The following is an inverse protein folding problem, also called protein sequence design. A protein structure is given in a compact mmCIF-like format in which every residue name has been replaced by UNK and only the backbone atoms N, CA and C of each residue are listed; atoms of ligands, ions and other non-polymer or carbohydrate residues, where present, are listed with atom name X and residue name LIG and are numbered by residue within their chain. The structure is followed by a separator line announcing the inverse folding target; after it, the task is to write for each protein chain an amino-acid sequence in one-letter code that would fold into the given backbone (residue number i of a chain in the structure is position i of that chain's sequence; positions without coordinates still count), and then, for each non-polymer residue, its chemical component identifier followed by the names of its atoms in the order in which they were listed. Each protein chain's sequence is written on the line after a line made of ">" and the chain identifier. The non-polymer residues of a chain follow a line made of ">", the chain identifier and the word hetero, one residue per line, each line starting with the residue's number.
data_IF_730047807214
#
_entry.id   IF_730047807214
#
_cell.length_a   1.000
_cell.length_b   1.000
_cell.length_c   1.000
_cell.angle_alpha   90.00
_cell.angle_beta   90.00
_cell.angle_gamma   90.00
#
_symmetry.space_group_name_H-M   'P 1'
#
loop_
_entity.id
_entity.type
_entity.pdbx_description
1 polymer ?
#
# COMPACT_ATOMS: atom_id res chain seq x y z
N UNK A 1 45.62 -10.88 -34.03
CA UNK A 1 44.72 -10.20 -34.62
C UNK A 1 43.41 -10.64 -34.64
N UNK A 2 42.53 -10.09 -33.93
CA UNK A 2 41.32 -10.19 -33.50
C UNK A 2 40.56 -9.00 -33.76
N UNK A 3 39.81 -8.41 -34.88
CA UNK A 3 39.50 -7.69 -35.28
C UNK A 3 37.81 -7.94 -34.22
N UNK A 4 37.68 -6.83 -33.28
CA UNK A 4 36.74 -6.73 -32.75
C UNK A 4 35.62 -5.68 -33.11
N UNK A 5 34.70 -6.15 -33.96
CA UNK A 5 33.63 -5.62 -34.41
C UNK A 5 32.55 -4.35 -33.60
N UNK A 6 32.83 -3.20 -33.38
CA UNK A 6 32.45 -2.37 -32.39
C UNK A 6 30.72 -1.76 -33.40
N UNK A 7 29.69 -2.30 -32.24
CA UNK A 7 28.52 -2.45 -33.04
C UNK A 7 27.95 -0.95 -31.83
N UNK A 8 28.09 0.48 -32.79
CA UNK A 8 27.56 1.55 -32.47
C UNK A 8 26.04 1.24 -31.53
N UNK A 9 25.64 1.08 -30.30
CA UNK A 9 24.27 1.26 -29.97
C UNK A 9 23.31 2.41 -30.20
N UNK A 10 22.97 3.05 -31.14
CA UNK A 10 21.71 4.50 -31.22
C UNK A 10 20.94 4.04 -29.43
N UNK A 11 21.67 5.00 -28.66
CA UNK A 11 20.88 5.32 -27.91
C UNK A 11 19.84 6.22 -28.71
N UNK A 12 18.37 5.46 -28.18
CA UNK A 12 17.36 6.58 -28.68
C UNK A 12 16.78 7.72 -27.68
N UNK A 13 17.82 7.76 -26.36
CA UNK A 13 17.33 8.97 -25.34
C UNK A 13 18.67 9.92 -25.34
N UNK A 14 19.17 10.10 -26.48
CA UNK A 14 20.36 11.28 -26.84
C UNK A 14 19.34 12.89 -27.32
N UNK A 15 18.42 12.37 -27.51
CA UNK A 15 17.84 13.59 -28.60
C UNK A 15 17.18 14.25 -27.18
N UNK A 16 17.01 13.78 -25.53
CA UNK A 16 15.82 14.28 -24.51
C UNK A 16 17.05 15.21 -23.89
N UNK A 17 18.07 15.65 -23.96
CA UNK A 17 19.20 15.97 -22.71
C UNK A 17 19.95 17.48 -23.50
N UNK A 18 19.34 17.72 -24.29
CA UNK A 18 20.09 19.33 -24.88
C UNK A 18 19.27 20.35 -24.38
N UNK A 19 18.87 20.38 -23.18
CA UNK A 19 18.38 21.48 -22.29
C UNK A 19 19.28 22.75 -22.21
N UNK A 20 19.82 23.09 -23.16
CA UNK A 20 20.75 23.85 -22.74
C UNK A 20 20.60 25.37 -23.61
N UNK A 21 19.48 25.57 -23.68
CA UNK A 21 18.79 26.91 -23.81
C UNK A 21 18.06 27.46 -22.92
N UNK A 22 17.78 28.09 -21.93
CA UNK A 22 16.88 28.50 -20.74
C UNK A 22 16.20 29.71 -21.67
N UNK A 23 15.41 29.43 -22.62
CA UNK A 23 14.76 30.51 -23.04
C UNK A 23 13.34 29.66 -23.55
N UNK A 24 11.98 29.46 -22.60
CA UNK A 24 10.83 29.70 -22.73
C UNK A 24 10.52 31.34 -23.21
N UNK A 25 10.33 31.47 -24.40
CA UNK A 25 9.74 32.67 -25.06
C UNK A 25 8.07 32.83 -24.67
N UNK A 26 8.01 33.31 -23.71
CA UNK A 26 6.39 33.64 -23.18
C UNK A 26 5.99 35.35 -24.46
N UNK A 27 5.32 34.41 -25.24
CA UNK A 27 4.87 35.35 -26.19
C UNK A 27 3.91 36.46 -25.42
N UNK A 28 4.04 37.36 -25.20
CA UNK A 28 3.15 38.70 -24.83
C UNK A 28 2.84 39.23 -25.65
N UNK A 29 1.52 38.66 -26.07
CA UNK A 29 0.51 39.58 -27.03
C UNK A 29 -0.69 40.02 -26.02
N UNK A 30 -1.32 41.33 -26.29
CA UNK A 30 -2.11 42.56 -25.43
C UNK A 30 -3.59 42.34 -26.37
N UNK A 31 -4.45 43.00 -25.18
CA UNK A 31 -5.65 42.98 -25.67
C UNK A 31 -6.53 43.74 -26.67
N UNK A 32 -7.64 43.03 -26.95
CA UNK A 32 -8.59 43.67 -28.06
C UNK A 32 -10.49 43.96 -27.16
N UNK A 33 -10.30 44.91 -26.53
CA UNK A 33 -11.92 45.03 -26.35
C UNK A 33 -12.84 45.54 -27.55
N UNK A 34 -13.70 44.51 -27.27
CA UNK A 34 -15.39 44.98 -28.01
C UNK A 34 -15.86 45.52 -29.40
N UNK A 35 -16.67 44.35 -29.77
CA UNK A 35 -17.60 44.94 -31.00
C UNK A 35 -18.59 44.36 -30.59
N UNK A 36 -19.95 44.90 -31.09
CA UNK A 36 -20.93 44.32 -30.32
C UNK A 36 -21.96 43.67 -31.81
N UNK A 37 -23.29 43.41 -30.82
CA UNK A 37 -24.31 41.84 -31.69
C UNK A 37 -24.75 42.24 -32.97
N UNK A 38 -24.87 40.87 -33.25
CA UNK A 38 -26.36 40.56 -34.31
C UNK A 38 -26.34 39.18 -34.52
N UNK A 39 -26.98 38.02 -33.51
CA UNK A 39 -28.56 37.61 -34.29
C UNK A 39 -28.20 37.27 -35.61
N UNK A 40 -27.98 35.73 -35.51
CA UNK A 40 -28.91 34.48 -36.08
C UNK A 40 -28.31 33.02 -36.03
N UNK A 41 -29.10 32.12 -36.02
CA UNK A 41 -29.14 30.44 -36.59
C UNK A 41 -29.15 29.60 -35.46
N UNK A 42 -30.19 28.54 -35.19
CA UNK A 42 -29.62 27.50 -35.07
C UNK A 42 -28.53 26.76 -34.54
N UNK A 43 -28.22 26.08 -33.35
CA UNK A 43 -27.61 25.02 -32.98
C UNK A 43 -28.45 23.97 -31.80
N UNK A 44 -28.91 22.81 -32.68
CA UNK A 44 -29.17 21.61 -32.15
C UNK A 44 -28.16 20.78 -31.98
N UNK A 45 -26.88 21.26 -31.19
CA UNK A 45 -25.41 20.50 -30.90
C UNK A 45 -24.73 20.69 -30.03
N UNK A 46 -25.77 20.80 -28.53
CA UNK A 46 -25.52 20.72 -27.34
C UNK A 46 -24.86 19.73 -26.55
N UNK A 47 -24.76 19.03 -27.58
CA UNK A 47 -24.16 16.84 -26.73
C UNK A 47 -22.98 16.43 -27.16
N UNK A 48 -22.15 17.36 -27.92
CA UNK A 48 -21.18 16.63 -28.68
C UNK A 48 -19.59 17.60 -28.35
N UNK A 49 -19.96 17.61 -27.42
CA UNK A 49 -18.46 18.58 -26.30
C UNK A 49 -18.10 18.44 -25.14
N UNK A 50 -18.63 17.44 -24.86
CA UNK A 50 -18.09 16.60 -23.24
C UNK A 50 -17.22 16.25 -23.47
N UNK A 51 -16.34 15.03 -24.58
CA UNK A 51 -16.01 13.78 -24.25
C UNK A 51 -14.08 13.74 -24.93
N UNK A 52 -13.56 15.32 -24.91
CA UNK A 52 -12.57 14.71 -25.25
C UNK A 52 -11.00 14.86 -24.50
N UNK A 53 -11.52 15.50 -23.46
CA UNK A 53 -10.59 15.73 -22.69
C UNK A 53 -10.07 14.11 -21.40
N UNK A 54 -10.55 12.96 -22.02
CA UNK A 54 -10.36 12.03 -21.18
C UNK A 54 -9.01 11.21 -21.63
N UNK A 55 -7.93 11.05 -22.63
CA UNK A 55 -6.88 10.16 -22.38
C UNK A 55 -5.79 10.71 -21.08
N UNK A 56 -5.47 12.16 -21.84
CA UNK A 56 -3.99 12.55 -20.70
C UNK A 56 -4.31 12.22 -19.48
N UNK A 57 -5.49 12.32 -18.69
CA UNK A 57 -6.14 12.01 -17.15
C UNK A 57 -5.61 10.81 -17.01
N UNK A 58 -5.88 10.49 -17.75
CA UNK A 58 -6.01 8.25 -17.14
C UNK A 58 -4.21 7.89 -17.14
N UNK A 59 -3.62 8.42 -18.33
CA UNK A 59 -2.08 8.68 -18.03
C UNK A 59 -1.31 8.86 -16.93
N UNK A 60 -2.12 10.25 -16.73
CA UNK A 60 -1.25 11.07 -15.77
C UNK A 60 -1.26 9.87 -13.94
N UNK A 61 -3.00 9.63 -13.92
CA UNK A 61 -3.22 8.73 -13.35
C UNK A 61 -2.34 7.32 -12.79
N UNK A 62 -2.37 6.62 -13.89
CA UNK A 62 -1.31 5.74 -14.18
C UNK A 62 0.00 5.97 -13.44
N UNK A 63 0.69 7.04 -14.40
CA UNK A 63 1.88 7.58 -14.10
C UNK A 63 2.04 7.57 -12.46
N UNK A 64 1.31 8.20 -11.26
CA UNK A 64 1.05 8.60 -10.04
C UNK A 64 0.68 7.49 -9.07
N UNK A 65 0.33 6.04 -9.81
CA UNK A 65 -0.19 5.06 -9.28
C UNK A 65 1.74 4.48 -9.22
N UNK A 66 2.31 4.19 -10.40
CA UNK A 66 3.71 3.59 -10.61
C UNK A 66 4.18 3.91 -9.80
N UNK A 67 4.79 5.40 -9.71
CA UNK A 67 5.64 6.59 -9.14
C UNK A 67 5.27 6.17 -7.10
N UNK A 68 3.88 5.72 -7.10
CA UNK A 68 3.32 5.88 -5.31
C UNK A 68 3.93 3.96 -5.09
N UNK A 69 3.84 3.03 -6.39
CA UNK A 69 4.13 1.86 -6.15
C UNK A 69 5.61 1.18 -5.77
N UNK A 70 6.56 2.19 -6.64
CA UNK A 70 7.82 1.77 -6.67
C UNK A 70 8.51 2.70 -4.91
N UNK A 71 7.51 3.93 -4.83
CA UNK A 71 8.26 4.40 -3.64
C UNK A 71 7.81 3.25 -2.23
N UNK A 72 6.92 2.65 -2.84
CA UNK A 72 6.47 1.79 -1.31
C UNK A 72 7.27 0.36 -1.06
N UNK A 73 7.82 0.25 -2.65
CA UNK A 73 8.81 -1.22 -2.71
C UNK A 73 10.11 -0.71 -1.70
N UNK A 74 10.54 0.66 -2.24
CA UNK A 74 11.48 0.70 -1.55
C UNK A 74 11.90 1.39 -0.26
N UNK A 75 10.57 1.85 0.42
CA UNK A 75 10.14 1.83 1.87
C UNK A 75 10.28 0.44 2.01
N UNK A 76 9.32 -0.72 1.58
CA UNK A 76 9.68 -2.41 2.38
C UNK A 76 11.00 -2.64 2.13
N UNK A 77 11.26 -2.33 1.14
CA UNK A 77 13.20 -2.73 1.36
C UNK A 77 13.83 -2.54 2.20
N UNK A 78 13.82 -0.65 2.61
CA UNK A 78 14.86 -0.40 3.46
C UNK A 78 14.46 -0.51 4.94
N UNK A 79 12.78 -1.37 5.33
CA UNK A 79 12.47 -1.89 6.38
C UNK A 79 12.92 -2.37 7.08
N UNK A 80 12.76 -2.52 8.34
CA UNK A 80 13.67 -3.61 9.06
C UNK A 80 12.73 -4.81 8.79
N UNK A 81 13.60 -6.12 8.61
CA UNK A 81 12.73 -7.28 8.03
C UNK A 81 11.66 -8.15 9.28
N UNK A 82 11.92 -7.60 10.57
CA UNK A 82 10.70 -8.04 11.27
C UNK A 82 9.77 -7.60 11.05
N UNK A 83 9.84 -6.22 11.17
CA UNK A 83 8.66 -5.19 11.06
C UNK A 83 7.81 -5.87 9.77
N UNK A 84 8.86 -5.85 8.35
CA UNK A 84 7.98 -6.60 7.09
C UNK A 84 7.34 -7.91 7.60
N UNK A 85 7.51 -8.62 8.46
CA UNK A 85 7.21 -10.32 8.17
C UNK A 85 5.61 -9.82 9.38
N UNK A 86 5.72 -8.71 10.13
CA UNK A 86 4.74 -8.49 10.91
C UNK A 86 3.74 -7.99 9.94
N UNK A 87 4.06 -7.00 9.29
CA UNK A 87 3.40 -6.16 8.29
C UNK A 87 2.37 -7.67 7.12
N UNK A 88 3.05 -8.42 6.55
CA UNK A 88 3.21 -9.25 5.74
C UNK A 88 2.16 -10.72 6.41
N UNK A 89 2.20 -10.65 7.27
CA UNK A 89 1.37 -11.11 8.97
C UNK A 89 -0.04 -10.48 8.68
N UNK A 90 -0.03 -9.65 8.68
CA UNK A 90 -1.58 -8.66 8.96
C UNK A 90 -2.25 -8.84 7.76
N UNK A 91 -1.56 -8.79 6.72
CA UNK A 91 -1.94 -9.01 5.17
C UNK A 91 -2.65 -9.92 4.96
N UNK A 92 -2.04 -11.34 5.35
CA UNK A 92 -1.71 -12.58 5.03
C UNK A 92 -0.88 -12.87 3.82
N UNK A 93 0.03 -12.31 3.39
CA UNK A 93 0.78 -12.25 2.48
C UNK A 93 1.99 -13.13 3.07
N UNK A 94 3.15 -13.71 1.84
CA UNK A 94 4.39 -13.82 2.25
C UNK A 94 5.46 -12.52 2.02
N UNK A 95 5.69 -12.41 3.38
CA UNK A 95 7.06 -11.49 3.23
C UNK A 95 8.09 -11.49 2.27
N UNK A 96 8.44 -12.85 2.44
CA UNK A 96 9.68 -13.05 1.00
C UNK A 96 9.19 -12.19 -0.39
N UNK A 97 8.04 -12.10 -0.75
CA UNK A 97 7.42 -11.45 -1.93
C UNK A 97 6.67 -10.28 -1.85
N UNK A 98 8.19 -9.13 -2.00
CA UNK A 98 8.35 -8.06 -1.66
C UNK A 98 6.86 -7.29 -3.03
N UNK A 99 7.04 -7.83 -4.11
CA UNK A 99 5.75 -7.58 -5.14
C UNK A 99 4.08 -7.40 -4.53
N UNK A 100 4.12 -9.32 -4.06
CA UNK A 100 2.65 -9.03 -3.09
C UNK A 100 2.44 -8.43 -2.20
N UNK A 101 3.38 -7.98 -1.50
CA UNK A 101 3.27 -7.32 0.27
C UNK A 101 3.10 -5.77 -0.39
N UNK A 102 3.96 -5.56 -1.37
CA UNK A 102 3.68 -3.79 -2.02
C UNK A 102 2.13 -3.73 -2.36
N UNK A 103 1.64 -4.90 -3.50
CA UNK A 103 -0.19 -4.68 -3.70
C UNK A 103 -0.80 -4.51 -2.41
N UNK A 104 -0.74 -5.32 -1.79
CA UNK A 104 -1.36 -5.63 -0.22
C UNK A 104 -1.73 -4.14 0.35
N UNK A 105 -0.12 -3.89 0.30
CA UNK A 105 -0.15 -2.87 0.67
C UNK A 105 -1.40 -1.43 0.57
N UNK A 106 -0.48 -1.54 -0.87
CA UNK A 106 -1.40 -0.15 -1.48
C UNK A 106 -2.82 -0.06 -1.70
N UNK A 107 -3.35 -1.77 -1.66
CA UNK A 107 -5.26 -2.28 -1.93
C UNK A 107 -5.46 -1.94 -0.45
N UNK A 108 -4.59 -2.09 0.72
CA UNK A 108 -5.48 -2.85 2.26
C UNK A 108 -6.28 -1.67 2.33
N UNK A 109 -7.74 -2.47 3.14
CA UNK A 109 -8.52 -1.53 3.75
C UNK A 109 -8.70 -1.47 4.79
N UNK A 110 -9.84 -0.89 5.74
CA UNK A 110 -10.00 -1.32 7.39
C UNK A 110 -10.21 -2.62 7.66
N UNK A 111 -10.92 -3.34 6.34
CA UNK A 111 -10.91 -5.10 7.17
C UNK A 111 -9.72 -5.75 7.61
N UNK A 112 -8.78 -5.74 6.23
CA UNK A 112 -7.47 -6.15 6.20
C UNK A 112 -6.79 -5.99 7.66
N UNK A 113 -7.37 -5.10 8.34
CA UNK A 113 -6.59 -4.30 9.62
C UNK A 113 -7.66 -5.25 10.83
N UNK A 114 -7.97 -5.64 10.66
CA UNK A 114 -9.43 -6.38 11.88
C UNK A 114 -8.50 -7.63 12.84
N UNK A 115 -7.54 -8.15 12.11
CA UNK A 115 -6.75 -8.73 12.68
C UNK A 115 -5.60 -8.25 14.13
N UNK A 116 -5.53 -6.51 13.70
CA UNK A 116 -4.80 -5.79 14.48
C UNK A 116 -6.05 -5.62 15.94
N UNK A 117 -7.28 -4.89 15.57
CA UNK A 117 -8.33 -4.72 16.23
C UNK A 117 -8.23 -6.16 17.41
N UNK A 118 -8.56 -7.02 16.73
CA UNK A 118 -8.59 -8.38 17.40
C UNK A 118 -7.52 -8.84 18.45
N UNK A 119 -6.41 -8.53 17.72
CA UNK A 119 -5.13 -8.79 18.98
C UNK A 119 -5.30 -7.71 19.98
N UNK A 120 -5.59 -6.13 19.78
CA UNK A 120 -5.28 -5.63 20.96
C UNK A 120 -6.57 -5.57 21.46
N UNK A 121 -8.00 -6.01 21.53
CA UNK A 121 -8.84 -5.94 22.09
C UNK A 121 -8.92 -7.32 23.02
N UNK A 122 -8.11 -8.12 22.77
CA UNK A 122 -7.83 -9.07 23.88
C UNK A 122 -6.32 -8.76 24.45
N UNK A 123 -5.73 -7.99 24.34
CA UNK A 123 -4.56 -7.60 25.08
C UNK A 123 -5.08 -6.27 25.91
N UNK A 124 -6.11 -5.78 25.77
CA UNK A 124 -6.91 -4.91 26.72
C UNK A 124 -7.89 -5.36 27.46
N UNK A 125 -8.03 -6.86 27.31
CA UNK A 125 -8.81 -7.50 28.38
C UNK A 125 -8.16 -8.15 29.45
N UNK A 126 -9.14 -8.00 30.42
CA UNK A 126 -8.38 -8.91 31.89
C UNK A 126 -8.43 -10.65 31.69
N UNK A 127 -7.27 -11.22 31.73
CA UNK A 127 -6.98 -12.36 31.90
C UNK A 127 -8.37 -13.36 31.61
N UNK A 128 -9.70 -12.72 32.19
CA UNK A 128 -10.95 -14.20 32.14
C UNK A 128 -11.44 -13.28 30.72
N UNK A 129 -11.46 -11.90 30.88
CA UNK A 129 -11.94 -11.28 29.36
C UNK A 129 -11.67 -11.55 28.22
N UNK A 130 -9.88 -11.81 28.21
CA UNK A 130 -9.31 -12.11 26.97
C UNK A 130 -9.69 -13.35 26.35
N UNK A 131 -9.89 -14.67 27.53
CA UNK A 131 -10.52 -15.93 27.10
C UNK A 131 -11.52 -16.44 26.53
N UNK A 132 -12.52 -14.99 27.10
CA UNK A 132 -13.74 -15.23 26.66
C UNK A 132 -13.46 -14.58 25.03
N UNK A 133 -13.08 -13.25 24.96
CA UNK A 133 -12.96 -12.96 23.53
C UNK A 133 -12.07 -13.31 22.67
N UNK A 134 -10.95 -14.12 23.06
CA UNK A 134 -10.53 -14.86 22.18
C UNK A 134 -11.39 -16.57 21.55
N UNK A 135 -12.14 -17.03 22.47
CA UNK A 135 -13.15 -17.78 22.08
C UNK A 135 -14.29 -17.49 21.38
N UNK A 136 -14.59 -16.12 21.34
CA UNK A 136 -15.81 -15.68 20.69
C UNK A 136 -14.90 -15.48 19.10
N UNK A 137 -13.72 -14.79 18.60
CA UNK A 137 -13.42 -14.78 17.50
C UNK A 137 -13.77 -15.40 16.18
N UNK A 138 -13.99 -16.68 16.77
CA UNK A 138 -14.13 -18.03 15.68
C UNK A 138 -13.06 -18.48 14.93
N UNK A 139 -13.03 -19.65 14.30
CA UNK A 139 -11.71 -20.20 14.08
C UNK A 139 -11.05 -19.20 13.13
N UNK A 140 -11.66 -18.57 12.26
CA UNK A 140 -11.12 -18.06 11.29
C UNK A 140 -10.09 -16.94 11.54
N UNK A 141 -10.61 -15.87 12.47
CA UNK A 141 -10.26 -14.60 12.92
C UNK A 141 -8.66 -15.23 14.40
N UNK A 142 -9.49 -16.41 14.95
CA UNK A 142 -8.01 -16.67 15.87
C UNK A 142 -7.12 -17.32 15.35
N UNK A 143 -7.44 -17.59 14.28
CA UNK A 143 -6.36 -18.23 13.31
C UNK A 143 -5.15 -17.04 12.64
N UNK A 144 -6.35 -16.12 12.51
CA UNK A 144 -5.53 -14.60 11.58
C UNK A 144 -4.78 -14.09 13.37
N UNK A 145 -5.16 -13.96 14.08
CA UNK A 145 -4.28 -13.24 15.22
C UNK A 145 -3.43 -14.82 15.53
N UNK A 146 -3.35 -15.65 15.35
CA UNK A 146 -2.44 -16.76 15.74
C UNK A 146 -1.08 -16.68 14.71
N UNK A 147 -1.63 -16.12 14.07
CA UNK A 147 -0.26 -16.20 12.23
C UNK A 147 0.31 -15.04 12.57
N UNK A 148 -0.67 -13.42 13.42
CA UNK A 148 0.07 -12.48 13.43
C UNK A 148 0.68 -12.62 14.56
N UNK A 149 0.44 -13.38 15.82
CA UNK A 149 1.11 -13.83 17.13
C UNK A 149 2.83 -14.51 16.51
N UNK A 150 2.82 -15.42 15.63
CA UNK A 150 3.78 -16.47 15.20
C UNK A 150 4.86 -15.58 14.48
N UNK A 151 4.13 -14.67 13.78
CA UNK A 151 5.31 -13.00 13.45
C UNK A 151 5.85 -12.51 14.04
N UNK A 152 5.48 -12.32 15.54
CA UNK A 152 5.98 -11.57 16.46
C UNK A 152 7.02 -12.26 17.26
N UNK A 153 7.30 -13.70 16.89
CA UNK A 153 7.43 -14.41 18.07
C UNK A 153 7.20 -14.97 18.87
N UNK A 154 5.70 -14.56 18.94
CA UNK A 154 5.13 -14.87 20.59
C UNK A 154 4.27 -15.83 20.21
N UNK A 155 4.24 -17.26 19.73
CA UNK A 155 4.17 -18.53 19.85
C UNK A 155 4.76 -19.01 18.36
N UNK A 156 5.05 -20.80 18.79
CA UNK A 156 5.44 -21.44 18.38
C UNK A 156 4.85 -22.31 17.21
N UNK A 157 5.20 -22.94 16.52
CA UNK A 157 4.04 -24.35 16.02
C UNK A 157 2.24 -23.91 15.09
N UNK A 158 2.39 -24.96 15.08
CA UNK A 158 0.54 -24.75 14.68
C UNK A 158 -0.67 -24.75 15.50
N UNK A 159 -1.67 -24.23 15.38
CA UNK A 159 -2.69 -23.43 16.20
C UNK A 159 -3.12 -24.94 16.74
N UNK A 160 -3.72 -24.80 17.87
CA UNK A 160 -4.16 -26.00 18.15
C UNK A 160 -5.50 -26.46 17.71
N UNK A 161 -6.05 -27.52 17.24
CA UNK A 161 -7.16 -28.05 16.29
C UNK A 161 -8.66 -27.73 17.09
N UNK A 162 -8.61 -27.54 18.48
CA UNK A 162 -9.49 -27.32 18.83
C UNK A 162 -9.68 -26.02 19.14
N UNK A 163 -11.01 -25.20 19.19
CA UNK A 163 -11.23 -23.37 19.30
C UNK A 163 -11.11 -23.31 20.81
N UNK A 164 -11.50 -23.89 21.97
CA UNK A 164 -11.27 -23.78 23.64
C UNK A 164 -9.35 -23.47 23.74
N UNK A 165 -8.73 -24.57 23.29
CA UNK A 165 -7.72 -24.88 23.02
C UNK A 165 -6.68 -23.93 23.01
N UNK A 166 -6.88 -23.19 21.57
CA UNK A 166 -6.38 -22.39 20.60
C UNK A 166 -6.30 -21.13 21.83
N UNK A 167 -7.25 -20.55 21.56
CA UNK A 167 -7.99 -19.56 22.25
C UNK A 167 -6.93 -19.82 23.68
N UNK A 168 -7.41 -20.04 24.92
CA UNK A 168 -6.62 -20.66 25.83
C UNK A 168 -5.08 -20.40 25.56
N UNK A 169 -4.23 -20.82 24.61
CA UNK A 169 -2.85 -20.91 24.24
C UNK A 169 -2.83 -19.70 23.97
N UNK A 170 -3.19 -19.03 22.93
CA UNK A 170 -3.67 -17.88 22.37
C UNK A 170 -3.23 -16.65 23.72
N UNK A 171 -4.21 -16.63 24.91
CA UNK A 171 -4.24 -16.09 25.87
C UNK A 171 -2.92 -16.04 26.90
N UNK A 172 -2.37 -17.02 26.77
CA UNK A 172 -1.08 -17.50 27.55
C UNK A 172 0.12 -17.14 27.05
N UNK A 173 -0.33 -17.05 25.57
CA UNK A 173 1.11 -16.52 25.24
C UNK A 173 1.05 -14.85 25.66
N UNK A 174 -0.09 -14.39 25.15
CA UNK A 174 0.13 -13.14 25.14
C UNK A 174 0.39 -12.29 26.58
N UNK A 175 -0.11 -12.93 27.79
CA UNK A 175 -0.01 -12.60 29.15
C UNK A 175 1.82 -13.33 29.39
N UNK A 176 2.27 -14.75 28.73
CA UNK A 176 3.55 -14.93 29.45
C UNK A 176 4.74 -13.64 28.56
N UNK A 177 4.19 -13.61 27.39
CA UNK A 177 5.45 -12.50 26.70
C UNK A 177 4.97 -10.56 26.89
N UNK A 178 6.37 -9.82 26.90
CA UNK A 178 5.84 -8.41 26.65
C UNK A 178 5.11 -8.23 25.68
N UNK A 179 4.04 -7.81 26.30
CA UNK A 179 2.77 -6.87 25.63
C UNK A 179 2.90 -5.99 25.48
N UNK A 180 3.71 -5.01 25.96
CA UNK A 180 4.11 -3.65 25.65
C UNK A 180 5.26 -3.65 24.25
N UNK A 181 5.84 -5.03 23.90
CA UNK A 181 6.76 -4.76 22.93
C UNK A 181 6.13 -5.49 21.87
N UNK A 182 5.07 -6.08 22.03
CA UNK A 182 4.17 -6.98 20.93
C UNK A 182 3.10 -5.60 20.56
N UNK A 183 2.71 -5.06 21.56
CA UNK A 183 2.18 -3.67 20.75
C UNK A 183 2.74 -2.71 20.02
N UNK A 184 3.86 -2.16 20.35
CA UNK A 184 4.42 -1.22 19.87
C UNK A 184 5.29 -1.88 18.44
N UNK A 185 5.71 -3.18 18.11
CA UNK A 185 5.98 -3.83 16.83
C UNK A 185 4.65 -3.94 16.00
N UNK A 186 3.28 -4.36 16.34
CA UNK A 186 2.41 -4.08 15.37
C UNK A 186 1.97 -2.97 15.56
N UNK A 187 2.07 -1.50 15.91
CA UNK A 187 1.94 -0.17 15.70
C UNK A 187 2.91 0.29 14.79
N UNK A 188 3.98 -0.36 14.69
CA UNK A 188 4.87 0.17 14.01
C UNK A 188 5.13 -0.46 12.42
N UNK A 189 4.64 -1.65 12.28
CA UNK A 189 3.88 -2.68 11.15
C UNK A 189 2.56 -1.55 10.40
N UNK A 190 1.96 -1.10 11.33
CA UNK A 190 0.84 -0.60 10.83
C UNK A 190 1.19 0.71 10.48
N UNK A 191 1.89 1.43 10.99
CA UNK A 191 2.82 2.73 10.42
C UNK A 191 3.17 2.01 8.99
N UNK A 192 3.72 1.25 8.88
CA UNK A 192 4.12 0.80 7.40
C UNK A 192 3.05 0.84 6.42
N UNK A 193 2.30 -0.02 6.71
CA UNK A 193 0.85 -0.06 6.20
C UNK A 193 0.00 1.54 5.86
N UNK A 194 0.41 2.08 6.35
CA UNK A 194 -0.66 3.73 5.97
C UNK A 194 0.74 4.56 5.68
N UNK A 195 1.82 4.60 5.72
CA UNK A 195 2.71 5.75 5.23
C UNK A 195 2.23 5.33 3.64
N UNK A 196 1.90 6.84 2.74
CA UNK A 196 1.72 6.97 1.60
C UNK A 196 2.45 7.60 0.91
#
# INVERSE_FOLDING_TARGET
>A
MNDEAFTVYDDPWADVTDARDGSITLDDEKPYEAHDADDHDDDDEEDARRRLTAPRRAAARERALVRKAVAKVLEVQASEPGLVQVAASILGVNAANTADLTVAIITANARDLQVVNDLKTILDADALEAGVTATALGRARLRAVWKLLAGLDGVSGEMPSSDPKAAIALVRALHAGDSAAIRGRVDAAVALLRSK
#
